data_IF_251951504352
#
_entry.id   IF_251951504352
#
_cell.length_a   1.000
_cell.length_b   1.000
_cell.length_c   1.000
_cell.angle_alpha   90.00
_cell.angle_beta   90.00
_cell.angle_gamma   90.00
#
_symmetry.space_group_name_H-M   'P 1'
#
loop_
_entity.id
_entity.type
_entity.pdbx_description
1 polymer ?
#
# COMPACT_ATOMS: atom_id res chain seq x y z
N UNK A 1 -31.80 -19.77 19.31
CA UNK A 1 -32.38 -18.91 20.03
C UNK A 1 -31.26 -18.94 20.55
N UNK A 2 -30.34 -17.76 20.72
CA UNK A 2 -29.29 -16.95 21.10
C UNK A 2 -29.31 -15.85 21.13
N UNK A 3 -29.73 -15.71 22.77
CA UNK A 3 -29.70 -14.04 23.02
C UNK A 3 -28.31 -13.55 22.82
N UNK A 4 -28.19 -12.31 21.90
CA UNK A 4 -27.66 -10.97 21.89
C UNK A 4 -27.24 -10.66 22.99
N UNK A 5 -26.52 -10.65 23.93
CA UNK A 5 -26.34 -9.63 25.02
C UNK A 5 -25.35 -8.34 24.37
N UNK A 6 -26.12 -7.67 24.32
CA UNK A 6 -25.97 -6.04 23.62
C UNK A 6 -24.66 -5.73 25.20
N UNK A 7 -23.15 -5.60 24.84
CA UNK A 7 -22.59 -4.44 26.14
C UNK A 7 -23.22 -3.39 26.30
N UNK A 8 -23.30 -3.15 26.89
CA UNK A 8 -23.02 -1.62 27.26
C UNK A 8 -22.09 -0.71 27.50
N UNK A 9 -21.58 0.30 26.40
CA UNK A 9 -20.51 0.78 26.62
C UNK A 9 -19.65 1.19 27.86
N UNK A 10 -18.85 0.53 28.29
CA UNK A 10 -18.25 0.56 29.62
C UNK A 10 -17.59 2.27 29.60
N UNK A 11 -18.07 3.40 30.04
CA UNK A 11 -17.38 4.86 29.86
C UNK A 11 -15.89 4.61 30.81
N UNK A 12 -14.79 4.64 30.09
CA UNK A 12 -13.68 4.50 30.98
C UNK A 12 -13.39 5.45 31.90
N UNK A 13 -13.92 4.84 33.14
CA UNK A 13 -13.62 5.66 34.64
C UNK A 13 -12.13 6.01 34.32
N UNK A 14 -11.15 7.23 34.46
CA UNK A 14 -10.14 7.47 34.97
C UNK A 14 -10.05 7.18 36.38
N UNK A 15 -9.74 5.93 36.91
CA UNK A 15 -9.39 5.99 38.07
C UNK A 15 -8.64 6.09 38.37
N UNK A 16 -8.77 7.11 39.51
CA UNK A 16 -7.18 7.83 40.15
C UNK A 16 -6.19 7.29 40.63
N UNK A 17 -5.54 7.67 40.07
CA UNK A 17 -4.17 7.59 40.34
C UNK A 17 -3.74 8.43 41.29
N UNK A 18 -4.23 7.96 43.06
CA UNK A 18 -3.84 8.45 44.12
C UNK A 18 -2.21 9.20 43.77
N UNK A 19 -2.27 9.97 43.37
CA UNK A 19 -0.65 11.32 43.98
C UNK A 19 -0.78 11.28 45.24
N UNK A 20 0.18 10.37 45.47
CA UNK A 20 0.48 10.71 47.40
C UNK A 20 0.28 11.82 47.45
N UNK A 21 -0.46 12.61 48.46
CA UNK A 21 -0.52 13.92 48.48
C UNK A 21 1.33 14.34 49.67
N UNK A 22 2.28 14.50 48.84
CA UNK A 22 3.40 14.43 49.60
C UNK A 22 4.76 15.04 48.43
N UNK A 23 5.18 16.46 48.50
CA UNK A 23 5.99 16.83 48.06
C UNK A 23 6.51 17.63 46.96
N UNK A 24 6.34 18.62 46.12
CA UNK A 24 7.10 19.87 45.85
C UNK A 24 7.06 19.65 44.62
N UNK A 25 5.96 19.59 43.65
CA UNK A 25 6.19 20.05 42.07
C UNK A 25 5.52 21.27 42.10
N UNK A 26 5.16 21.13 43.27
CA UNK A 26 3.65 22.63 43.10
C UNK A 26 4.46 23.83 42.66
N UNK A 27 5.31 23.95 43.02
CA UNK A 27 6.65 25.39 43.05
C UNK A 27 6.66 25.80 41.72
N UNK A 28 6.50 24.53 40.53
CA UNK A 28 6.92 25.12 39.14
C UNK A 28 5.72 25.48 38.46
N UNK A 29 4.47 25.95 39.13
CA UNK A 29 2.69 26.23 38.52
C UNK A 29 2.84 27.68 39.02
N UNK A 30 2.94 28.52 38.13
CA UNK A 30 2.46 30.25 38.44
C UNK A 30 0.99 30.53 38.85
N UNK A 31 1.01 30.79 40.18
CA UNK A 31 -0.99 31.12 40.47
C UNK A 31 -0.34 31.89 41.32
N UNK A 32 -1.75 32.70 42.13
CA UNK A 32 -2.16 33.07 43.23
C UNK A 32 -2.79 32.53 44.13
N UNK A 33 -1.65 32.85 45.37
CA UNK A 33 -2.65 32.16 46.70
C UNK A 33 -3.53 33.06 47.37
N UNK A 34 -4.71 32.56 47.44
CA UNK A 34 -6.06 33.26 47.93
C UNK A 34 -6.03 32.28 49.27
N UNK A 35 -7.07 32.71 49.57
CA UNK A 35 -7.71 32.29 51.00
C UNK A 35 -8.17 30.46 50.65
N UNK A 36 -8.76 30.81 49.98
CA UNK A 36 -8.90 28.90 49.75
C UNK A 36 -7.91 27.92 48.87
N UNK A 37 -6.63 28.39 49.34
CA UNK A 37 -5.66 27.80 48.22
C UNK A 37 -4.85 28.02 47.28
N UNK A 38 -4.19 27.68 46.50
CA UNK A 38 -3.32 28.02 44.95
C UNK A 38 -4.18 27.73 44.24
N UNK A 39 -4.78 29.16 43.29
CA UNK A 39 -5.49 29.41 42.13
C UNK A 39 -4.55 29.49 41.27
N UNK A 40 -4.52 27.97 40.02
CA UNK A 40 -3.78 28.10 39.33
C UNK A 40 -3.70 28.45 38.25
N UNK A 41 -3.22 29.84 37.54
CA UNK A 41 -3.42 30.38 36.18
C UNK A 41 -3.98 29.24 35.02
N UNK A 42 -4.90 30.09 34.35
CA UNK A 42 -4.73 28.80 33.33
C UNK A 42 -4.11 29.67 31.85
N UNK A 43 -3.01 29.32 31.76
CA UNK A 43 -1.89 29.48 30.96
C UNK A 43 -1.34 28.23 29.90
N UNK A 44 -1.07 28.10 28.51
CA UNK A 44 -0.73 27.08 27.82
C UNK A 44 0.65 26.03 28.53
N UNK A 45 1.66 26.96 29.47
CA UNK A 45 2.81 26.35 29.77
C UNK A 45 2.06 25.69 31.36
N UNK A 46 1.14 26.37 31.90
CA UNK A 46 0.74 25.36 33.01
C UNK A 46 -0.20 23.97 32.86
N UNK A 47 -0.96 24.14 31.89
CA UNK A 47 -1.87 22.94 31.29
C UNK A 47 -0.39 22.00 30.77
N UNK A 48 0.65 22.47 29.97
CA UNK A 48 1.96 21.64 29.51
C UNK A 48 2.36 20.89 30.60
N UNK A 49 2.95 21.57 31.68
CA UNK A 49 3.24 21.11 32.98
C UNK A 49 2.43 19.90 33.42
N UNK A 50 1.26 20.19 33.66
CA UNK A 50 0.21 19.09 34.39
C UNK A 50 -0.08 17.95 33.25
N UNK A 51 0.11 18.02 32.06
CA UNK A 51 -0.03 17.19 31.35
C UNK A 51 1.02 16.61 31.14
N UNK A 52 2.39 17.07 31.68
CA UNK A 52 3.36 16.33 31.40
C UNK A 52 3.72 15.30 33.20
N UNK A 53 2.93 16.21 34.00
CA UNK A 53 3.07 15.45 35.53
C UNK A 53 1.84 14.55 35.41
N UNK A 54 1.11 14.51 34.89
CA UNK A 54 -0.60 13.72 35.48
C UNK A 54 -0.71 12.39 34.09
N UNK A 55 -0.36 12.84 33.15
CA UNK A 55 0.08 11.94 32.20
C UNK A 55 1.37 10.88 31.81
N UNK A 56 2.49 12.17 32.03
CA UNK A 56 3.62 11.76 31.13
C UNK A 56 3.82 10.84 30.43
N UNK A 57 4.75 9.50 30.35
CA UNK A 57 4.80 8.92 28.71
C UNK A 57 3.68 8.01 28.62
N UNK A 58 2.51 7.93 29.19
CA UNK A 58 1.16 7.47 28.96
C UNK A 58 0.38 8.43 27.58
N UNK A 59 0.80 9.72 27.42
CA UNK A 59 0.44 10.58 25.93
C UNK A 59 1.21 9.56 24.78
N UNK A 60 1.28 9.71 23.86
CA UNK A 60 2.18 10.00 22.33
C UNK A 60 1.44 10.49 21.31
N UNK A 61 1.65 11.01 20.42
CA UNK A 61 1.85 11.14 19.22
C UNK A 61 2.54 9.96 18.46
N UNK A 62 1.25 8.99 17.34
CA UNK A 62 1.84 8.20 16.51
C UNK A 62 2.25 8.87 15.45
N UNK A 63 3.76 8.33 14.84
CA UNK A 63 4.21 9.00 13.77
C UNK A 63 3.92 8.04 12.68
N UNK A 64 3.16 6.63 12.62
CA UNK A 64 2.44 5.96 11.79
C UNK A 64 1.17 6.48 11.09
N UNK A 65 0.55 6.57 12.14
CA UNK A 65 -1.10 7.20 11.55
C UNK A 65 -1.31 8.41 11.82
N UNK A 66 -0.16 9.53 12.25
CA UNK A 66 -0.20 11.09 12.98
C UNK A 66 -1.50 11.11 13.66
N UNK A 67 -1.88 10.46 14.06
CA UNK A 67 -2.57 10.90 15.79
C UNK A 67 -2.34 11.16 17.14
N UNK A 68 -2.49 11.75 18.00
CA UNK A 68 -2.06 11.59 19.17
C UNK A 68 -2.98 10.77 20.21
N UNK A 69 -2.22 9.44 21.08
CA UNK A 69 -2.33 7.91 21.36
C UNK A 69 -2.24 8.53 22.99
N UNK A 70 -3.26 7.65 23.84
CA UNK A 70 -3.04 7.35 25.13
C UNK A 70 -2.87 6.09 25.80
N UNK A 71 -2.29 5.67 26.50
CA UNK A 71 -1.77 4.43 27.16
C UNK A 71 -3.15 4.26 28.18
N UNK A 72 -4.15 2.81 27.90
CA UNK A 72 -5.01 2.24 28.38
C UNK A 72 -4.79 1.50 28.83
N UNK A 73 -4.46 1.53 30.38
CA UNK A 73 -4.36 0.18 31.59
C UNK A 73 -5.16 -0.76 31.55
N UNK A 74 -6.59 -0.37 31.66
CA UNK A 74 -7.51 -1.23 31.24
C UNK A 74 -7.38 -1.95 29.82
N UNK A 75 -7.40 -1.54 29.06
CA UNK A 75 -7.47 -2.59 27.20
C UNK A 75 -5.77 -2.97 27.12
N UNK A 76 -4.92 -2.65 28.65
CA UNK A 76 -3.37 -2.74 27.85
C UNK A 76 -2.53 -2.43 26.50
N UNK A 77 -3.20 -1.61 26.12
CA UNK A 77 -2.75 -1.44 24.68
C UNK A 77 -3.02 0.49 24.41
N UNK A 78 -2.39 0.87 23.64
CA UNK A 78 -2.61 2.70 22.65
C UNK A 78 -3.95 2.72 22.49
N UNK A 79 -4.55 3.60 22.65
CA UNK A 79 -6.06 4.08 21.80
C UNK A 79 -5.78 5.07 21.58
N UNK A 80 -6.58 5.90 20.28
CA UNK A 80 -6.76 7.43 19.99
C UNK A 80 -7.32 7.93 20.92
N UNK A 81 -6.20 9.31 21.21
CA UNK A 81 -7.31 9.97 21.93
C UNK A 81 -8.05 11.34 21.34
N UNK A 82 -9.11 11.19 21.28
CA UNK A 82 -10.06 11.74 20.53
C UNK A 82 -10.84 13.05 21.48
N UNK A 83 -12.01 13.78 20.99
CA UNK A 83 -12.35 14.87 21.39
C UNK A 83 -13.38 14.28 23.47
N UNK A 84 -13.21 13.16 23.09
CA UNK A 84 -13.76 12.43 24.02
C UNK A 84 -12.61 13.08 25.62
N UNK A 85 -12.08 12.21 25.23
CA UNK A 85 -10.53 12.26 26.09
C UNK A 85 -9.71 13.61 26.60
N UNK A 86 -10.18 14.40 25.34
CA UNK A 86 -10.14 15.60 25.59
C UNK A 86 -10.78 16.43 26.42
N UNK A 87 -11.66 15.93 26.12
CA UNK A 87 -13.29 16.69 26.83
C UNK A 87 -13.23 16.35 29.05
N UNK A 88 -12.91 14.87 29.11
CA UNK A 88 -12.44 14.68 30.14
C UNK A 88 -10.96 15.23 31.16
N UNK A 89 -10.18 15.28 30.10
CA UNK A 89 -9.21 16.25 30.49
C UNK A 89 -9.37 17.04 31.07
N UNK A 90 -10.35 17.89 30.37
CA UNK A 90 -10.82 19.52 30.77
C UNK A 90 -11.24 19.52 31.66
N UNK A 91 -12.25 18.15 31.87
CA UNK A 91 -13.12 18.24 33.23
C UNK A 91 -12.14 17.71 34.55
N UNK A 92 -11.59 17.35 34.61
CA UNK A 92 -10.05 16.95 34.98
C UNK A 92 -9.55 18.41 36.09
N UNK A 93 -8.56 19.26 35.00
CA UNK A 93 -8.75 20.11 35.19
C UNK A 93 -8.83 21.11 35.40
N UNK A 94 -10.26 21.72 35.32
CA UNK A 94 -11.47 22.46 35.55
C UNK A 94 -12.16 22.03 37.18
N UNK A 95 -11.92 20.94 37.54
CA UNK A 95 -12.54 20.62 38.55
C UNK A 95 -11.45 20.32 39.94
N UNK A 96 -9.89 20.14 39.19
CA UNK A 96 -8.79 19.87 40.40
C UNK A 96 -7.45 21.40 40.52
N UNK A 97 -8.28 22.32 39.65
CA UNK A 97 -7.24 23.05 39.47
C UNK A 97 -8.24 24.28 39.03
N UNK A 98 -9.24 24.60 39.17
CA UNK A 98 -10.18 25.76 39.07
C UNK A 98 -9.45 26.34 37.57
N UNK A 99 -9.00 25.42 36.96
CA UNK A 99 -8.24 25.85 35.28
C UNK A 99 -9.41 25.90 34.11
N UNK A 100 -10.15 26.67 33.82
CA UNK A 100 -11.09 27.05 32.76
C UNK A 100 -10.32 27.57 31.15
N UNK A 101 -10.09 26.56 30.17
CA UNK A 101 -9.80 27.38 29.17
C UNK A 101 -9.40 26.13 28.19
N UNK A 102 -10.76 25.76 27.17
CA UNK A 102 -10.29 24.92 26.23
C UNK A 102 -9.43 25.40 25.14
N UNK A 103 -9.34 26.46 24.72
CA UNK A 103 -8.31 26.73 23.51
C UNK A 103 -6.65 26.33 24.14
N UNK A 104 -6.51 27.09 25.49
CA UNK A 104 -5.33 26.68 25.42
C UNK A 104 -4.94 25.70 25.83
N UNK A 105 -5.75 24.56 26.64
CA UNK A 105 -5.45 22.95 26.66
C UNK A 105 -5.31 22.63 25.21
N UNK A 106 -5.50 23.02 24.92
CA UNK A 106 -5.31 22.22 23.21
C UNK A 106 -4.35 22.80 22.50
N UNK A 107 -3.66 23.59 22.88
CA UNK A 107 -2.55 24.21 22.13
C UNK A 107 -1.21 23.74 23.10
N UNK A 108 -2.04 23.32 24.63
CA UNK A 108 -0.64 22.55 25.60
C UNK A 108 -0.54 21.12 24.72
N UNK A 109 -1.64 20.44 24.89
CA UNK A 109 -2.01 19.46 23.92
C UNK A 109 -1.34 18.90 22.80
N UNK A 110 -1.71 20.32 21.94
CA UNK A 110 -0.65 20.16 20.88
C UNK A 110 0.64 20.04 20.92
N UNK A 111 1.33 20.89 21.09
CA UNK A 111 2.58 21.04 21.68
C UNK A 111 3.43 19.68 22.42
N UNK A 112 2.71 18.87 23.50
CA UNK A 112 2.95 18.09 24.10
C UNK A 112 3.29 16.65 23.17
N UNK A 113 2.29 16.64 22.23
CA UNK A 113 1.88 15.41 21.04
C UNK A 113 3.42 16.04 20.51
N UNK A 114 3.63 16.90 19.63
CA UNK A 114 4.68 17.58 18.95
C UNK A 114 5.78 16.65 20.13
N UNK A 115 6.47 17.10 20.99
CA UNK A 115 7.60 16.88 21.68
C UNK A 115 7.86 15.34 21.71
N UNK A 116 6.70 14.91 21.84
CA UNK A 116 6.50 13.33 22.49
C UNK A 116 5.90 12.10 21.30
N UNK A 117 6.63 12.33 19.93
CA UNK A 117 6.64 11.57 18.70
C UNK A 117 7.20 10.27 18.72
N UNK A 118 6.66 9.03 19.10
CA UNK A 118 6.89 8.02 18.44
C UNK A 118 6.44 6.93 17.18
N UNK A 119 7.26 6.15 16.75
CA UNK A 119 7.33 5.38 15.45
C UNK A 119 7.18 4.32 16.28
N UNK A 120 5.89 3.33 16.00
CA UNK A 120 6.01 2.31 17.29
C UNK A 120 6.43 1.13 15.82
N UNK A 121 6.41 1.15 14.90
CA UNK A 121 7.15 0.30 13.72
C UNK A 121 8.30 0.12 14.04
N UNK A 122 9.25 1.52 14.09
CA UNK A 122 10.66 1.50 14.34
C UNK A 122 10.73 1.22 16.06
N UNK A 123 10.33 1.16 16.78
CA UNK A 123 10.34 0.81 17.91
C UNK A 123 10.39 -1.15 18.23
N UNK A 124 9.33 -1.64 17.12
CA UNK A 124 9.62 -3.14 17.04
C UNK A 124 10.85 -3.24 15.86
N UNK A 125 11.11 -2.78 14.87
CA UNK A 125 12.49 -2.97 14.27
C UNK A 125 13.61 -3.26 15.38
N UNK A 126 13.77 -1.83 15.89
CA UNK A 126 14.82 -1.63 16.69
C UNK A 126 15.46 -2.80 17.76
N UNK A 127 14.13 -3.50 18.34
CA UNK A 127 14.51 -4.53 19.33
C UNK A 127 14.79 -5.96 18.39
N UNK A 128 14.60 -6.00 17.23
CA UNK A 128 14.74 -7.53 16.65
C UNK A 128 16.25 -7.80 16.84
N UNK A 129 16.56 -9.10 17.23
CA UNK A 129 18.08 -9.41 17.34
C UNK A 129 18.00 -10.68 16.06
N UNK A 130 18.70 -10.43 15.25
CA UNK A 130 19.32 -11.74 13.98
C UNK A 130 19.89 -12.65 15.15
N UNK A 131 19.59 -14.37 14.39
CA UNK A 131 20.38 -15.48 14.61
C UNK A 131 21.59 -15.41 14.42
N UNK A 132 21.88 -14.52 12.66
CA UNK A 132 22.82 -14.74 12.30
C UNK A 132 22.68 -15.97 10.99
N UNK A 133 20.92 -16.48 10.99
CA UNK A 133 20.72 -17.21 9.69
C UNK A 133 19.79 -16.57 8.85
N UNK A 134 20.78 -16.93 7.23
CA UNK A 134 19.91 -16.13 6.07
C UNK A 134 18.48 -16.44 6.16
N UNK A 135 17.46 -15.75 5.52
CA UNK A 135 16.05 -16.11 5.17
C UNK A 135 15.55 -15.14 4.31
N UNK A 136 15.99 -13.80 4.16
CA UNK A 136 15.55 -13.05 3.72
C UNK A 136 14.94 -13.38 1.70
N UNK A 137 16.20 -13.84 1.60
CA UNK A 137 16.14 -14.46 -0.03
C UNK A 137 15.29 -15.96 -0.21
N UNK A 138 15.51 -16.24 0.91
CA UNK A 138 14.31 -17.97 0.87
C UNK A 138 12.94 -17.46 1.64
N UNK A 139 12.54 -16.68 2.04
CA UNK A 139 11.60 -16.59 2.56
C UNK A 139 10.08 -16.93 1.84
N UNK A 140 10.17 -16.53 0.25
CA UNK A 140 8.77 -17.03 -0.66
C UNK A 140 9.17 -18.24 -0.57
N UNK A 141 10.22 -19.05 -0.81
CA UNK A 141 10.24 -20.69 -0.88
C UNK A 141 10.17 -21.32 0.13
N UNK A 142 11.06 -20.66 1.39
CA UNK A 142 10.42 -21.43 2.51
C UNK A 142 9.11 -21.76 2.78
N UNK A 143 8.18 -20.28 3.02
CA UNK A 143 6.84 -19.96 3.51
C UNK A 143 5.81 -20.43 2.50
N UNK A 144 6.30 -19.98 1.14
CA UNK A 144 5.14 -19.46 0.30
C UNK A 144 5.40 -20.95 -0.95
N UNK A 145 6.31 -21.75 -0.78
CA UNK A 145 6.49 -22.69 -1.83
C UNK A 145 6.53 -22.47 -3.14
N UNK A 146 7.19 -21.33 -3.57
CA UNK A 146 7.84 -20.71 -4.73
C UNK A 146 8.94 -22.05 -5.05
N UNK A 147 8.62 -21.86 -6.20
CA UNK A 147 10.28 -22.29 -6.99
C UNK A 147 11.62 -21.63 -6.90
N UNK A 148 12.79 -22.76 -6.38
CA UNK A 148 13.79 -22.06 -5.62
C UNK A 148 14.76 -21.45 -6.94
N UNK A 149 14.18 -19.80 -7.47
CA UNK A 149 15.16 -19.02 -8.66
C UNK A 149 15.64 -18.05 -8.56
N UNK A 150 16.42 -17.40 -9.23
CA UNK A 150 17.38 -16.31 -9.12
C UNK A 150 16.16 -15.08 -8.75
N UNK A 151 15.11 -15.40 -9.80
CA UNK A 151 14.06 -14.33 -9.76
C UNK A 151 12.96 -14.69 -8.33
N UNK A 152 12.65 -15.68 -7.74
CA UNK A 152 11.60 -15.48 -6.59
C UNK A 152 12.74 -15.45 -5.75
N UNK A 153 14.00 -15.52 -4.92
CA UNK A 153 14.73 -15.08 -4.10
C UNK A 153 14.97 -13.45 -4.19
N UNK A 154 15.09 -12.95 -5.28
CA UNK A 154 15.08 -11.70 -5.76
C UNK A 154 13.57 -11.01 -5.48
N UNK A 155 12.55 -11.16 -5.40
CA UNK A 155 11.20 -10.77 -5.32
C UNK A 155 10.97 -10.95 -3.25
N UNK A 156 11.49 -12.15 -3.33
CA UNK A 156 12.01 -12.23 -1.47
C UNK A 156 12.27 -11.22 -0.86
N UNK A 157 13.51 -10.98 -1.44
CA UNK A 157 14.86 -9.74 -0.88
C UNK A 157 14.00 -8.43 -1.11
N UNK A 158 13.06 -8.11 -2.24
CA UNK A 158 12.24 -6.69 -2.68
C UNK A 158 11.89 -6.25 -1.55
N UNK A 159 10.90 -7.50 -0.93
CA UNK A 159 9.70 -7.23 0.12
C UNK A 159 10.28 -6.75 1.55
N UNK A 160 11.54 -7.41 1.98
CA UNK A 160 12.09 -7.06 2.70
C UNK A 160 12.71 -5.73 2.88
N UNK A 161 13.41 -5.42 1.27
CA UNK A 161 13.97 -4.08 1.30
C UNK A 161 12.78 -3.17 1.14
N UNK A 162 11.65 -3.23 0.15
CA UNK A 162 10.90 -2.46 0.42
C UNK A 162 10.46 -1.78 1.70
N UNK A 163 9.55 -2.89 2.93
CA UNK A 163 9.51 -2.49 4.09
C UNK A 163 10.32 -1.59 5.02
N UNK A 164 11.56 -1.94 4.55
CA UNK A 164 12.75 -1.60 5.71
C UNK A 164 12.81 -0.05 5.04
N UNK A 165 13.25 -0.01 3.96
CA UNK A 165 13.52 1.61 3.48
C UNK A 165 12.02 2.39 3.57
N UNK A 166 10.92 1.99 3.45
CA UNK A 166 9.75 2.93 3.98
C UNK A 166 9.59 2.70 4.91
N UNK A 167 10.24 2.43 5.74
CA UNK A 167 9.77 2.29 7.54
C UNK A 167 11.07 3.50 8.11
N UNK A 168 12.45 3.19 7.90
CA UNK A 168 13.77 3.47 7.81
C UNK A 168 13.69 5.12 7.34
N UNK A 169 13.15 5.55 5.79
CA UNK A 169 13.81 6.60 5.07
C UNK A 169 12.20 7.18 4.02
N UNK A 170 11.19 7.34 4.82
CA UNK A 170 9.82 7.74 4.36
C UNK A 170 10.18 8.85 3.40
N UNK A 171 9.00 8.30 2.14
CA UNK A 171 9.25 9.36 1.34
C UNK A 171 10.66 8.35 0.06
N UNK A 172 10.71 7.91 -0.12
CA UNK A 172 12.32 6.54 -0.43
C UNK A 172 11.36 6.39 -1.97
N UNK A 173 11.94 6.39 -3.09
CA UNK A 173 11.70 5.66 -4.15
C UNK A 173 11.62 4.35 -3.91
N UNK A 174 10.72 3.36 -4.00
CA UNK A 174 9.86 2.14 -4.22
C UNK A 174 9.07 1.85 -4.66
N UNK A 175 8.78 1.39 -6.47
CA UNK A 175 7.82 1.57 -7.16
C UNK A 175 7.76 -0.17 -7.49
N UNK A 176 8.08 -0.89 -6.45
CA UNK A 176 8.11 -2.20 -7.39
C UNK A 176 6.78 -3.13 -5.91
N UNK A 177 6.06 -3.97 -6.71
CA UNK A 177 4.82 -4.71 -5.99
C UNK A 177 4.94 -6.05 -6.93
N UNK A 178 5.33 -6.89 -5.61
CA UNK A 178 5.25 -7.94 -5.32
C UNK A 178 3.84 -8.60 -5.71
N UNK A 179 3.36 -9.60 -6.79
CA UNK A 179 1.98 -10.40 -6.62
C UNK A 179 1.75 -11.57 -6.42
N UNK A 180 1.90 -11.76 -5.41
CA UNK A 180 1.41 -13.46 -5.16
C UNK A 180 0.10 -13.57 -6.05
N UNK A 181 0.34 -15.08 -6.98
CA UNK A 181 -0.61 -15.62 -7.69
C UNK A 181 -0.79 -17.07 -6.89
N UNK A 182 -1.85 -17.57 -6.91
CA UNK A 182 -2.37 -18.73 -6.31
C UNK A 182 -3.68 -18.76 -6.61
N UNK A 183 -4.23 -20.06 -5.91
CA UNK A 183 -5.64 -20.58 -5.77
C UNK A 183 -5.90 -20.26 -4.58
N UNK A 184 -7.62 -19.70 -4.39
CA UNK A 184 -8.01 -19.45 -3.27
C UNK A 184 -7.60 -20.59 -2.13
N UNK A 185 -7.41 -20.16 -1.03
CA UNK A 185 -6.46 -20.15 -0.04
C UNK A 185 -5.70 -20.46 -0.07
N UNK A 186 -4.39 -20.17 -0.49
CA UNK A 186 -2.95 -20.50 -1.41
C UNK A 186 -2.67 -19.63 0.41
N UNK A 187 -3.20 -19.03 0.91
CA UNK A 187 -2.53 -18.25 2.25
C UNK A 187 -2.25 -17.12 1.83
N UNK A 188 -2.15 -16.72 0.62
CA UNK A 188 -1.52 -14.91 0.45
C UNK A 188 -1.82 -14.04 1.22
N UNK A 189 -3.16 -13.82 1.51
CA UNK A 189 -3.58 -12.46 2.25
C UNK A 189 -3.49 -12.64 3.57
N UNK A 190 -3.15 -13.95 4.08
CA UNK A 190 -2.53 -14.29 5.71
C UNK A 190 -1.32 -14.02 5.78
N UNK A 191 -0.34 -14.29 4.75
CA UNK A 191 1.01 -13.91 4.92
C UNK A 191 1.71 -12.57 4.74
N UNK A 192 0.93 -12.17 4.10
CA UNK A 192 0.71 -10.40 4.07
C UNK A 192 0.75 -9.61 4.83
N UNK A 193 -0.41 -10.37 5.62
CA UNK A 193 -0.73 -9.52 7.21
C UNK A 193 -0.06 -9.75 8.42
N UNK A 194 0.53 -11.43 8.03
CA UNK A 194 1.96 -11.60 8.95
C UNK A 194 3.11 -10.73 8.72
N UNK A 195 3.42 -10.77 7.72
CA UNK A 195 4.36 -10.02 7.50
C UNK A 195 4.95 -8.29 8.08
N UNK A 196 3.60 -7.98 8.67
CA UNK A 196 3.52 -7.09 9.77
C UNK A 196 3.73 -6.57 10.89
N UNK A 197 3.79 -8.20 11.67
CA UNK A 197 4.20 -8.66 12.98
C UNK A 197 3.24 -7.97 13.83
N UNK A 198 2.91 -7.23 13.73
CA UNK A 198 1.57 -6.18 14.31
C UNK A 198 0.09 -6.01 13.47
N UNK A 199 -0.99 -6.66 13.60
CA UNK A 199 -2.10 -6.36 12.73
C UNK A 199 -2.73 -5.08 12.49
N UNK A 200 -2.12 -3.93 13.45
CA UNK A 200 -2.28 -2.70 13.44
C UNK A 200 -1.75 -2.07 12.32
N UNK A 201 -0.86 -2.32 11.54
CA UNK A 201 -0.15 -2.09 10.16
C UNK A 201 -0.50 -2.65 9.29
N UNK A 202 -1.37 -3.65 8.98
CA UNK A 202 -1.73 -4.12 7.91
C UNK A 202 -3.39 -3.44 7.47
N UNK A 203 -3.42 -3.64 6.33
CA UNK A 203 -4.63 -3.51 5.58
C UNK A 203 -5.11 -3.70 4.37
N UNK A 204 -6.15 -4.25 4.07
CA UNK A 204 -6.63 -5.04 2.85
C UNK A 204 -6.85 -2.94 1.83
N UNK A 205 -6.07 -3.13 0.89
CA UNK A 205 -6.84 -1.45 0.13
C UNK A 205 -7.48 -1.61 -1.02
N UNK A 206 -8.65 -1.31 -0.79
CA UNK A 206 -10.21 -1.72 -1.49
C UNK A 206 -10.17 -0.14 -2.49
N UNK A 207 -9.55 1.36 -1.48
CA UNK A 207 -9.45 1.93 -2.49
C UNK A 207 -8.49 3.12 -2.83
N UNK A 208 -8.24 3.36 -4.32
CA UNK A 208 -6.55 3.80 -4.30
C UNK A 208 -6.74 5.40 -4.71
N UNK A 209 -7.99 5.62 -5.25
CA UNK A 209 -8.08 7.48 -5.44
C UNK A 209 -8.61 8.24 -4.45
N UNK A 210 -8.09 9.61 -4.67
CA UNK A 210 -8.89 10.51 -3.75
C UNK A 210 -8.34 10.50 -2.49
N UNK A 211 -9.28 11.03 -1.54
CA UNK A 211 -8.55 11.10 -0.24
C UNK A 211 -8.98 10.29 1.15
N UNK A 212 -10.07 9.00 0.17
CA UNK A 212 -9.99 7.84 0.75
C UNK A 212 -8.95 6.84 0.74
N UNK A 213 -8.86 7.19 -0.29
CA UNK A 213 -7.34 6.11 -0.56
C UNK A 213 -5.95 6.43 0.14
N UNK A 214 -6.21 7.62 0.23
CA UNK A 214 -4.54 9.06 1.57
C UNK A 214 -5.16 7.98 2.98
N UNK A 215 -6.02 8.23 2.92
CA UNK A 215 -7.02 7.76 4.58
C UNK A 215 -6.51 6.45 4.62
N UNK A 216 -6.64 5.64 3.77
CA UNK A 216 -6.86 3.98 3.88
C UNK A 216 -5.38 3.55 4.08
N UNK A 217 -4.31 4.09 4.06
CA UNK A 217 -2.99 3.57 4.11
C UNK A 217 -2.47 4.67 4.79
N UNK A 218 -2.88 5.07 6.08
CA UNK A 218 -2.38 5.91 7.45
C UNK A 218 -2.47 4.65 8.51
N UNK A 219 -1.01 4.58 8.66
CA UNK A 219 -1.06 3.66 10.04
C UNK A 219 0.00 2.52 9.09
N UNK A 220 -0.40 2.67 7.64
CA UNK A 220 -0.28 1.09 7.00
C UNK A 220 1.39 0.74 6.72
N UNK A 221 1.79 -0.55 6.97
CA UNK A 221 3.24 -0.46 6.42
C UNK A 221 3.48 -1.64 5.55
N UNK A 222 2.56 -2.56 5.43
CA UNK A 222 2.93 -3.04 4.23
C UNK A 222 0.96 -3.32 3.56
N UNK A 223 0.39 -2.86 3.17
CA UNK A 223 -0.94 -2.83 2.32
C UNK A 223 -1.05 -3.97 1.69
N UNK A 224 -2.43 -4.72 1.60
CA UNK A 224 -2.89 -5.67 0.20
C UNK A 224 -3.76 -5.15 -0.49
N UNK A 225 -3.17 -5.13 -2.04
CA UNK A 225 -3.75 -4.63 -2.76
C UNK A 225 -4.65 -5.90 -3.23
N UNK A 226 -5.70 -6.21 -2.55
CA UNK A 226 -6.42 -7.41 -3.37
C UNK A 226 -7.09 -7.92 -4.48
N UNK A 227 -7.15 -8.65 -4.96
CA UNK A 227 -7.84 -8.64 -6.42
C UNK A 227 -7.74 -7.80 -7.57
N UNK A 228 -6.16 -7.60 -8.23
CA UNK A 228 -5.83 -6.96 -8.93
C UNK A 228 -6.79 -6.85 -9.94
N UNK A 229 -7.76 -8.03 -10.30
CA UNK A 229 -8.80 -7.53 -11.21
C UNK A 229 -9.74 -7.16 -11.46
N UNK A 230 -9.75 -5.79 -10.30
CA UNK A 230 -10.63 -4.57 -10.75
C UNK A 230 -9.86 -3.40 -12.27
N UNK A 231 -8.22 -3.88 -12.11
CA UNK A 231 -7.83 -3.48 -13.40
C UNK A 231 -7.84 -3.90 -15.04
N UNK A 232 -9.07 -4.39 -15.35
CA UNK A 232 -10.10 -4.84 -16.41
C UNK A 232 -9.76 -3.59 -17.14
N UNK A 233 -9.78 -2.18 -16.50
CA UNK A 233 -9.72 -0.87 -17.49
C UNK A 233 -8.24 0.04 -17.17
N UNK A 234 -7.73 -0.03 -18.62
CA UNK A 234 -6.64 1.06 -18.68
C UNK A 234 -6.41 1.97 -17.48
N UNK A 235 -7.40 2.66 -17.19
CA UNK A 235 -7.59 3.73 -16.63
C UNK A 235 -7.04 3.69 -14.84
N UNK A 236 -7.86 2.55 -14.59
CA UNK A 236 -7.67 1.29 -13.12
C UNK A 236 -6.10 0.80 -13.00
N UNK A 237 -5.47 0.57 -14.01
CA UNK A 237 -4.11 -0.03 -14.15
C UNK A 237 -3.29 1.30 -13.70
N UNK A 238 -3.58 2.09 -14.55
CA UNK A 238 -2.69 3.69 -14.49
C UNK A 238 -2.91 4.10 -13.03
N UNK A 239 -4.25 4.44 -12.23
CA UNK A 239 -4.58 4.89 -10.96
C UNK A 239 -3.75 4.09 -10.17
N UNK A 240 -3.65 2.70 -10.12
CA UNK A 240 -2.80 1.61 -9.14
C UNK A 240 -1.31 2.12 -9.63
N UNK A 241 -0.80 2.37 -10.92
CA UNK A 241 0.94 2.28 -10.83
C UNK A 241 0.66 3.62 -10.43
N UNK A 242 0.10 4.87 -10.34
CA UNK A 242 0.42 6.25 -9.45
C UNK A 242 0.68 6.20 -8.39
N UNK A 243 -0.69 5.10 -7.79
CA UNK A 243 -0.98 4.84 -6.41
C UNK A 243 0.93 4.25 -5.75
N UNK A 244 1.09 3.61 -5.85
CA UNK A 244 2.33 2.51 -5.67
C UNK A 244 3.20 3.41 -6.22
N UNK A 245 3.34 4.34 -6.94
CA UNK A 245 4.85 5.27 -7.12
C UNK A 245 4.88 6.33 -6.12
N UNK A 246 3.90 6.51 -5.53
CA UNK A 246 3.59 8.14 -5.02
C UNK A 246 4.98 8.03 -3.72
N UNK A 247 5.76 9.11 -3.68
CA UNK A 247 6.26 9.00 -2.52
C UNK A 247 6.25 9.84 -1.24
N UNK A 248 4.95 10.74 -1.71
CA UNK A 248 4.28 11.50 -0.85
C UNK A 248 2.90 11.76 -0.59
N UNK A 249 1.81 12.01 0.29
CA UNK A 249 0.63 11.88 0.32
C UNK A 249 0.17 13.11 0.57
N UNK A 250 -0.50 14.52 0.09
CA UNK A 250 -0.69 15.35 -0.33
C UNK A 250 -2.18 15.64 1.07
N UNK A 251 -2.98 15.69 1.81
CA UNK A 251 -4.28 15.86 2.35
C UNK A 251 -4.39 16.95 3.31
N UNK A 252 -5.99 17.40 3.17
CA UNK A 252 -6.12 18.78 4.31
C UNK A 252 -7.16 17.65 5.42
N UNK A 253 -6.33 17.31 6.74
CA UNK A 253 -6.94 16.84 7.82
C UNK A 253 -8.86 17.53 7.43
N UNK A 254 -9.87 16.43 8.20
CA UNK A 254 -11.19 17.21 8.61
C UNK A 254 -10.66 18.38 9.64
N UNK A 255 -11.29 19.38 9.68
CA UNK A 255 -11.12 20.42 10.52
C UNK A 255 -10.04 21.65 10.14
N UNK A 256 -8.74 20.88 9.78
CA UNK A 256 -7.62 21.25 9.17
C UNK A 256 -7.53 22.44 8.56
N UNK A 257 -6.57 23.64 8.63
CA UNK A 257 -6.47 25.03 8.52
C UNK A 257 -5.33 24.83 7.34
N UNK A 258 -4.57 23.68 7.16
CA UNK A 258 -3.61 23.51 6.46
C UNK A 258 -3.77 22.51 5.66
N UNK A 259 -3.34 21.96 4.37
CA UNK A 259 -2.40 20.93 3.59
C UNK A 259 -1.61 20.32 4.64
N UNK A 260 -1.26 18.91 5.04
CA UNK A 260 -0.30 18.54 4.98
C UNK A 260 0.08 17.55 4.12
N UNK A 261 1.58 17.49 4.14
CA UNK A 261 2.31 16.23 2.79
C UNK A 261 3.26 15.54 3.98
N UNK A 262 2.79 14.45 3.56
CA UNK A 262 2.97 12.89 4.46
C UNK A 262 4.11 12.32 3.77
N UNK A 263 5.64 12.04 4.16
CA UNK A 263 6.11 10.90 2.75
C UNK A 263 5.41 9.59 3.22
N UNK A 264 5.86 8.74 2.19
CA UNK A 264 4.98 7.54 2.41
C UNK A 264 5.72 6.51 2.88
N UNK A 265 5.47 6.02 3.77
CA UNK A 265 5.38 5.30 4.72
C UNK A 265 5.37 3.50 4.64
N UNK A 266 4.51 3.34 3.45
CA UNK A 266 3.77 2.02 3.11
C UNK A 266 4.57 1.70 2.07
N UNK A 267 4.44 0.15 1.65
CA UNK A 267 4.65 -0.60 0.65
C UNK A 267 3.38 -1.62 0.40
N UNK A 268 3.09 -1.88 -0.89
CA UNK A 268 2.29 -2.77 -1.42
C UNK A 268 2.19 -4.29 -2.01
N UNK A 269 1.75 -4.72 -1.86
CA UNK A 269 1.95 -6.27 -2.16
C UNK A 269 1.06 -6.98 -2.69
N UNK A 270 0.29 -7.11 -4.16
CA UNK A 270 -0.37 -7.83 -4.79
C UNK A 270 -0.68 -8.96 -4.48
N UNK A 271 -2.09 -9.54 -4.54
CA UNK A 271 -2.78 -10.95 -4.57
C UNK A 271 -3.58 -10.84 -5.43
N UNK A 272 -3.49 -12.14 -6.54
CA UNK A 272 -4.48 -12.47 -7.07
C UNK A 272 -5.20 -13.72 -7.36
N UNK A 273 -6.01 -14.44 -8.03
CA UNK A 273 -6.14 -16.01 -8.68
C UNK A 273 -5.95 -16.12 -10.02
N UNK A 274 -5.67 -14.74 -9.88
CA UNK A 274 -5.80 -14.89 -12.15
C UNK A 274 -3.97 -14.60 -12.69
N UNK A 275 -3.61 -15.70 -12.63
CA UNK A 275 -2.43 -15.64 -13.52
C UNK A 275 -2.00 -15.16 -14.30
N UNK A 276 -3.07 -14.39 -15.72
CA UNK A 276 -2.46 -13.39 -16.46
C UNK A 276 -3.80 -12.00 -16.17
N UNK A 277 -2.89 -11.46 -14.77
CA UNK A 277 -3.95 -10.00 -14.62
C UNK A 277 -2.90 -8.98 -15.49
N UNK A 278 -2.28 -9.04 -16.04
CA UNK A 278 -1.51 -7.49 -16.24
C UNK A 278 -2.08 -7.33 -17.81
N UNK A 279 -2.55 -6.64 -18.27
CA UNK A 279 -3.70 -5.80 -19.58
C UNK A 279 -3.50 -5.03 -20.17
N UNK A 280 -1.91 -4.14 -19.74
CA UNK A 280 -1.80 -2.95 -20.08
C UNK A 280 0.12 -3.30 -20.51
N UNK A 281 0.30 -2.67 -21.63
CA UNK A 281 1.88 -3.61 -22.15
C UNK A 281 2.71 -1.93 -21.24
N UNK A 282 2.24 -1.17 -20.84
CA UNK A 282 2.74 -0.14 -20.30
C UNK A 282 3.09 -0.08 -19.17
N UNK A 283 4.12 -0.08 -18.55
CA UNK A 283 4.53 0.38 -16.94
C UNK A 283 4.56 -0.78 -16.40
N UNK A 284 4.50 -1.95 -16.89
CA UNK A 284 4.38 -3.45 -16.29
C UNK A 284 5.53 -3.63 -15.13
N UNK A 285 6.84 -2.85 -15.60
CA UNK A 285 7.89 -3.12 -14.90
C UNK A 285 7.27 -2.95 -13.24
N UNK A 286 6.82 -2.32 -12.89
CA UNK A 286 6.52 -2.67 -11.29
C UNK A 286 6.27 -3.27 -10.65
N UNK A 287 5.46 -4.42 -11.52
CA UNK A 287 4.81 -5.60 -10.90
C UNK A 287 5.41 -7.09 -11.12
N UNK A 288 5.34 -7.64 -10.14
CA UNK A 288 6.50 -8.91 -10.12
C UNK A 288 5.88 -9.83 -9.99
N UNK A 289 4.91 -10.82 -10.69
CA UNK A 289 4.69 -11.78 -10.63
C UNK A 289 5.24 -13.35 -10.07
N UNK A 290 4.37 -13.70 -9.08
CA UNK A 290 4.98 -14.80 -8.29
C UNK A 290 3.79 -15.59 -8.00
N UNK A 291 4.26 -16.75 -8.24
CA UNK A 291 3.11 -18.27 -8.30
C UNK A 291 3.87 -18.79 -6.75
N UNK A 292 2.64 -18.74 -6.18
CA UNK A 292 2.75 -19.54 -4.93
C UNK A 292 1.67 -20.72 -4.86
N UNK A 293 2.46 -22.06 -4.32
CA UNK A 293 2.11 -23.16 -4.10
C UNK A 293 1.70 -23.46 -2.50
N UNK A 294 1.64 -22.42 -1.64
CA UNK A 294 1.42 -22.93 -0.38
C UNK A 294 -0.15 -23.04 -0.36
N UNK A 295 -0.49 -23.50 1.23
CA UNK A 295 -2.07 -23.74 1.69
C UNK A 295 -2.11 -22.53 2.90
N UNK A 296 -3.26 -22.05 2.90
CA UNK A 296 -3.37 -21.32 4.04
C UNK A 296 -3.65 -22.46 5.03
N UNK A 297 -4.33 -23.55 5.17
CA UNK A 297 -4.27 -24.43 6.08
C UNK A 297 -2.64 -24.47 6.93
N UNK A 298 -1.66 -24.96 5.75
CA UNK A 298 -0.58 -25.17 6.31
C UNK A 298 0.41 -24.13 6.97
N UNK A 299 0.15 -22.64 6.55
CA UNK A 299 0.30 -22.07 7.56
C UNK A 299 0.09 -22.06 8.57
N UNK A 300 -1.24 -21.53 8.81
CA UNK A 300 -1.78 -22.02 10.18
C UNK A 300 -1.39 -23.45 11.36
N UNK A 301 -1.25 -23.90 10.33
CA UNK A 301 -0.45 -25.36 11.31
C UNK A 301 0.74 -25.07 11.87
N UNK A 302 1.63 -23.97 11.26
CA UNK A 302 3.07 -23.83 11.56
C UNK A 302 2.78 -22.14 11.77
N UNK A 303 1.88 -21.79 11.67
CA UNK A 303 1.78 -19.81 12.01
C UNK A 303 3.08 -19.42 13.38
N UNK A 304 2.98 -20.45 14.64
CA UNK A 304 4.17 -19.88 15.44
C UNK A 304 6.01 -19.68 14.41
N UNK A 305 5.81 -21.03 14.26
CA UNK A 305 7.10 -20.83 13.29
C UNK A 305 7.59 -20.12 12.16
N UNK A 306 6.08 -20.38 11.32
CA UNK A 306 6.70 -19.03 10.25
C UNK A 306 6.39 -17.11 10.86
N UNK A 307 5.74 -16.77 12.05
CA UNK A 307 5.79 -15.75 12.94
C UNK A 307 7.31 -15.50 13.58
N UNK A 308 8.09 -16.34 13.65
CA UNK A 308 9.50 -16.63 14.00
C UNK A 308 10.25 -16.18 13.02
N UNK A 309 10.22 -17.10 12.12
CA UNK A 309 10.69 -16.91 10.55
C UNK A 309 10.64 -15.69 10.13
N UNK A 310 9.63 -14.51 10.26
CA UNK A 310 9.15 -13.73 9.28
C UNK A 310 9.46 -12.79 10.04
N UNK A 311 9.87 -12.92 11.88
CA UNK A 311 10.29 -11.80 12.70
C UNK A 311 12.04 -12.28 12.36
N UNK A 312 12.99 -13.10 12.65
CA UNK A 312 14.28 -13.53 12.07
C UNK A 312 14.49 -12.61 10.57
N UNK A 313 13.78 -12.97 10.04
CA UNK A 313 13.73 -12.18 8.32
C UNK A 313 13.59 -10.82 8.32
N UNK A 314 12.87 -10.02 9.01
CA UNK A 314 12.75 -8.49 9.27
C UNK A 314 14.19 -8.38 10.38
N UNK A 315 14.44 -9.04 11.09
CA UNK A 315 15.97 -9.08 12.02
C UNK A 315 17.03 -8.98 10.97
N UNK A 316 17.30 -10.17 10.09
CA UNK A 316 18.19 -10.25 9.30
C UNK A 316 18.35 -8.97 7.87
N UNK A 317 17.07 -8.61 7.52
CA UNK A 317 16.71 -7.45 6.72
C UNK A 317 17.50 -6.26 7.22
N UNK A 318 16.91 -5.76 8.93
CA UNK A 318 17.35 -4.58 9.60
C UNK A 318 18.73 -4.37 9.48
N UNK A 319 19.61 -5.67 9.72
CA UNK A 319 21.49 -5.70 9.80
C UNK A 319 21.82 -5.30 8.80
N UNK A 320 21.42 -6.09 7.47
CA UNK A 320 21.34 -5.72 5.96
C UNK A 320 21.39 -4.04 5.89
N UNK A 321 20.48 -3.57 5.92
CA UNK A 321 20.21 -2.25 5.52
C UNK A 321 21.17 -1.44 6.58
N UNK A 322 21.16 -1.57 7.69
CA UNK A 322 22.48 -0.54 8.76
C UNK A 322 23.79 -1.15 7.81
N UNK A 323 24.03 -2.02 7.23
CA UNK A 323 25.30 -2.44 6.80
C UNK A 323 25.44 -1.71 5.29
N UNK A 324 24.28 -1.12 4.56
CA UNK A 324 24.05 -0.42 3.43
C UNK A 324 24.09 -1.78 2.40
N UNK A 325 23.83 -3.25 2.52
CA UNK A 325 23.43 -4.20 1.82
C UNK A 325 22.45 -4.52 1.57
N UNK A 326 21.02 -3.88 1.56
CA UNK A 326 19.70 -3.71 1.31
C UNK A 326 19.40 -3.33 0.64
N UNK A 327 19.56 -3.15 -0.75
CA UNK A 327 19.03 -1.93 -1.83
C UNK A 327 17.53 -2.05 -2.35
N UNK A 328 17.45 -1.26 -2.50
CA UNK A 328 15.54 -0.80 -2.55
C UNK A 328 15.03 -0.96 -4.44
N UNK A 329 15.65 -1.49 -4.89
CA UNK A 329 15.79 -1.99 -6.43
C UNK A 329 15.89 -3.62 -6.89
N UNK A 330 15.55 -3.62 -7.89
CA UNK A 330 16.24 -5.03 -8.50
C UNK A 330 17.42 -4.96 -8.96
N UNK A 331 18.43 -6.30 -8.81
CA UNK A 331 19.60 -6.59 -9.22
C UNK A 331 19.68 -6.75 -10.65
N UNK A 332 20.51 -6.37 -11.48
CA UNK A 332 20.89 -6.00 -12.75
C UNK A 332 20.49 -7.09 -13.44
N UNK A 333 20.91 -8.81 -12.78
CA UNK A 333 21.48 -10.23 -13.26
C UNK A 333 19.59 -10.60 -13.27
N UNK A 334 18.74 -10.44 -12.58
CA UNK A 334 17.36 -10.68 -13.05
C UNK A 334 16.49 -9.84 -13.90
N UNK A 335 17.15 -8.89 -14.41
CA UNK A 335 16.21 -8.27 -15.28
C UNK A 335 15.50 -8.78 -16.19
N UNK A 336 15.95 -9.38 -16.65
CA UNK A 336 15.96 -10.44 -17.87
C UNK A 336 14.54 -11.68 -17.50
N UNK A 337 14.59 -12.23 -16.35
CA UNK A 337 13.75 -12.67 -15.89
C UNK A 337 12.29 -12.26 -14.91
N UNK A 338 12.88 -11.12 -14.48
CA UNK A 338 11.75 -10.36 -14.83
C UNK A 338 10.54 -9.99 -15.52
N UNK A 339 11.35 -9.55 -16.45
CA UNK A 339 10.50 -9.29 -18.20
C UNK A 339 9.72 -10.65 -18.48
N UNK A 340 10.56 -11.65 -18.30
CA UNK A 340 9.70 -13.07 -18.82
C UNK A 340 8.39 -13.90 -17.77
N UNK A 341 8.53 -13.24 -16.61
CA UNK A 341 7.43 -13.57 -15.66
C UNK A 341 6.36 -12.26 -15.79
N UNK A 342 6.14 -10.94 -16.23
CA UNK A 342 5.52 -10.25 -16.63
C UNK A 342 4.94 -10.45 -17.54
N UNK A 343 5.60 -11.02 -19.37
CA UNK A 343 5.28 -11.31 -19.99
C UNK A 343 4.61 -12.05 -20.27
N UNK A 344 4.95 -13.78 -19.60
CA UNK A 344 3.74 -14.47 -18.93
C UNK A 344 2.68 -14.19 -18.02
N UNK A 345 2.67 -13.21 -16.81
CA UNK A 345 1.36 -13.18 -16.78
C UNK A 345 0.46 -11.82 -17.53
N UNK A 346 0.85 -11.42 -18.79
CA UNK A 346 0.21 -11.02 -19.50
C UNK A 346 -1.19 -11.60 -20.09
N UNK A 347 -2.32 -10.58 -19.86
CA UNK A 347 -3.45 -10.96 -20.55
C UNK A 347 -3.38 -11.40 -22.25
N UNK A 348 -3.41 -13.02 -22.45
CA UNK A 348 -4.00 -12.94 -24.15
C UNK A 348 -5.27 -12.40 -24.57
N UNK A 349 -4.83 -11.39 -25.25
CA UNK A 349 -5.99 -10.84 -26.12
C UNK A 349 -5.80 -11.82 -27.21
N UNK A 350 -7.05 -12.62 -27.42
CA UNK A 350 -7.50 -13.41 -28.40
C UNK A 350 -7.76 -12.89 -29.35
N UNK A 351 -8.07 -11.03 -29.80
CA UNK A 351 -8.15 -10.40 -30.94
C UNK A 351 -6.46 -10.63 -31.73
N UNK A 352 -5.62 -10.42 -30.99
CA UNK A 352 -4.19 -10.88 -31.52
C UNK A 352 -3.88 -11.94 -32.55
N UNK A 353 -4.49 -13.09 -32.15
CA UNK A 353 -4.50 -14.58 -32.86
C UNK A 353 -5.27 -14.28 -34.06
N UNK A 354 -6.83 -14.01 -34.06
CA UNK A 354 -7.86 -13.60 -34.75
C UNK A 354 -7.71 -12.37 -36.02
N UNK A 355 -6.61 -11.45 -35.58
CA UNK A 355 -5.86 -10.75 -37.06
C UNK A 355 -5.17 -11.39 -37.24
N UNK A 356 -4.50 -11.91 -36.36
CA UNK A 356 -2.90 -12.97 -37.32
C UNK A 356 -3.37 -13.55 -38.34
N UNK A 357 -4.54 -14.59 -37.90
CA UNK A 357 -4.89 -15.54 -38.75
C UNK A 357 -5.74 -15.08 -39.81
N UNK A 358 -6.72 -13.86 -39.50
CA UNK A 358 -7.14 -13.34 -40.86
C UNK A 358 -6.19 -12.63 -42.36
N UNK A 359 -5.14 -11.91 -41.22
CA UNK A 359 -4.20 -11.16 -41.88
C UNK A 359 -3.28 -12.50 -42.96
N UNK A 360 -3.06 -13.57 -42.59
CA UNK A 360 -2.49 -14.59 -43.55
C UNK A 360 -2.77 -15.47 -44.25
N UNK A 361 -4.33 -16.01 -43.64
CA UNK A 361 -5.31 -17.12 -44.26
C UNK A 361 -6.18 -16.10 -45.54
N UNK A 362 -6.70 -14.89 -44.74
CA UNK A 362 -8.40 -14.69 -45.94
C UNK A 362 -7.52 -13.16 -46.52
N UNK A 363 -7.01 -12.19 -45.70
CA UNK A 363 -6.27 -11.15 -46.41
C UNK A 363 -5.58 -10.86 -47.98
N UNK A 364 -4.99 -12.25 -48.60
CA UNK A 364 -4.55 -12.33 -49.51
C UNK A 364 -5.30 -12.03 -50.67
N UNK A 365 -6.43 -13.01 -50.43
CA UNK A 365 -7.49 -13.04 -51.09
C UNK A 365 -8.40 -11.71 -51.57
N UNK A 366 -8.38 -10.86 -50.98
CA UNK A 366 -9.17 -9.65 -50.92
C UNK A 366 -8.39 -8.03 -50.87
N UNK A 367 -7.15 -8.43 -50.89
CA UNK A 367 -6.02 -7.36 -51.60
C UNK A 367 -5.14 -7.17 -50.44
N UNK A 368 -4.36 -5.88 -50.92
CA UNK A 368 -2.49 -5.64 -50.35
C UNK A 368 -2.68 -4.84 -48.88
N UNK A 369 -4.50 -4.25 -48.45
CA UNK A 369 -4.68 -2.99 -47.73
C UNK A 369 -5.33 -3.28 -46.50
N UNK A 370 -5.72 -3.33 -45.54
CA UNK A 370 -6.48 -3.85 -44.51
C UNK A 370 -6.79 -2.36 -43.49
N UNK A 371 -7.74 -2.45 -43.12
CA UNK A 371 -8.42 -0.90 -42.53
C UNK A 371 -8.54 -1.55 -41.01
N UNK A 372 -8.73 -0.61 -39.72
CA UNK A 372 -9.35 -0.97 -38.58
C UNK A 372 -11.20 -1.59 -38.69
N UNK A 373 -12.16 -0.81 -39.53
CA UNK A 373 -13.21 -1.45 -39.54
C UNK A 373 -12.85 -2.46 -39.77
N UNK A 374 -11.89 -2.69 -41.29
CA UNK A 374 -12.06 -4.23 -41.95
C UNK A 374 -11.66 -5.25 -40.92
N UNK A 375 -11.00 -5.23 -39.68
CA UNK A 375 -10.63 -6.22 -39.15
C UNK A 375 -11.65 -6.04 -37.96
N UNK A 376 -12.47 -5.53 -37.77
CA UNK A 376 -13.42 -5.33 -36.52
C UNK A 376 -14.16 -6.54 -37.11
N UNK A 377 -14.87 -6.17 -38.41
CA UNK A 377 -16.01 -7.22 -38.91
C UNK A 377 -15.68 -8.34 -39.69
N UNK A 378 -14.16 -8.76 -40.65
CA UNK A 378 -14.06 -9.62 -40.42
C UNK A 378 -13.14 -10.71 -39.72
N UNK A 379 -12.21 -10.18 -39.10
CA UNK A 379 -10.84 -10.68 -38.24
C UNK A 379 -12.03 -10.89 -36.47
N UNK A 380 -12.69 -9.83 -36.59
CA UNK A 380 -13.07 -10.22 -34.66
C UNK A 380 -14.49 -10.80 -35.16
N UNK A 381 -15.23 -10.69 -36.46
CA UNK A 381 -16.29 -11.23 -36.32
C UNK A 381 -17.66 -10.36 -36.09
N UNK A 382 -17.07 -9.28 -35.60
CA UNK A 382 -18.70 -7.72 -35.04
C UNK A 382 -19.43 -7.63 -36.12
N UNK A 383 -20.80 -7.36 -35.70
CA UNK A 383 -21.65 -7.18 -36.75
C UNK A 383 -21.65 -6.23 -37.37
N UNK A 384 -22.09 -5.94 -39.04
CA UNK A 384 -21.79 -5.03 -39.56
C UNK A 384 -22.56 -3.74 -39.23
N UNK A 385 -23.31 -3.78 -38.76
CA UNK A 385 -24.10 -2.42 -37.93
C UNK A 385 -23.11 -2.21 -37.09
N UNK A 386 -22.10 -2.82 -36.59
CA UNK A 386 -21.11 -2.28 -35.07
C UNK A 386 -20.01 -1.16 -35.95
N UNK A 387 -19.78 -0.69 -35.04
CA UNK A 387 -18.36 0.16 -35.27
C UNK A 387 -17.39 0.26 -33.81
N UNK A 388 -16.54 -0.13 -34.20
CA UNK A 388 -14.79 -0.01 -33.19
C UNK A 388 -15.29 1.56 -32.28
N UNK A 389 -15.30 0.93 -31.46
CA UNK A 389 -15.25 2.68 -30.68
C UNK A 389 -13.89 3.47 -30.90
N UNK A 390 -13.48 4.73 -29.84
CA UNK A 390 -11.90 4.50 -30.03
C UNK A 390 -11.15 4.15 -29.64
N UNK A 391 -11.73 3.28 -28.21
CA UNK A 391 -10.49 2.43 -28.05
C UNK A 391 -10.40 1.76 -28.47
N UNK A 392 -11.67 0.67 -28.83
CA UNK A 392 -11.23 -0.80 -29.88
C UNK A 392 -10.44 -0.17 -31.11
N UNK A 393 -10.49 0.98 -31.57
CA UNK A 393 -9.58 1.69 -32.82
C UNK A 393 -7.94 1.77 -32.30
N UNK A 394 -7.92 2.07 -31.43
CA UNK A 394 -6.70 2.09 -30.73
C UNK A 394 -5.81 1.05 -30.79
N UNK A 395 -6.83 0.09 -30.01
CA UNK A 395 -6.10 -1.46 -29.45
C UNK A 395 -5.71 -2.20 -30.77
N UNK A 396 -7.09 -2.67 -31.77
CA UNK A 396 -6.65 -2.79 -33.10
C UNK A 396 -5.48 -2.44 -33.90
N UNK A 397 -5.43 -0.72 -33.94
CA UNK A 397 -3.98 -0.22 -34.20
C UNK A 397 -2.66 -0.79 -33.56
N UNK A 398 -2.69 -1.17 -32.78
CA UNK A 398 -1.83 -1.27 -31.97
C UNK A 398 -1.20 -2.87 -31.88
N UNK A 399 -2.28 -4.06 -32.58
CA UNK A 399 -2.39 -4.99 -32.91
C UNK A 399 -1.59 -5.12 -34.00
N UNK A 400 -2.27 -4.63 -34.71
CA UNK A 400 -1.66 -4.66 -36.04
C UNK A 400 -0.11 -4.11 -37.11
N UNK A 401 -0.26 -3.18 -35.96
CA UNK A 401 1.26 -2.38 -36.00
C UNK A 401 2.62 -3.40 -35.24
N UNK A 402 1.92 -4.10 -34.21
CA UNK A 402 2.41 -5.18 -33.57
C UNK A 402 3.06 -6.57 -34.89
N UNK A 403 2.26 -6.80 -35.78
CA UNK A 403 2.11 -7.77 -36.90
C UNK A 403 3.51 -8.08 -37.63
N UNK A 404 4.40 -8.61 -37.72
CA UNK A 404 5.76 -8.76 -38.46
C UNK A 404 5.17 -8.47 -40.25
N UNK A 405 5.64 -7.16 -40.64
CA UNK A 405 5.22 -7.38 -42.20
C UNK A 405 4.34 -6.33 -42.63
N UNK A 406 3.76 -5.69 -41.55
CA UNK A 406 2.64 -4.65 -41.67
C UNK A 406 2.70 -3.57 -41.52
N UNK A 407 2.78 -2.43 -42.16
CA UNK A 407 3.08 -1.15 -41.83
C UNK A 407 1.88 0.13 -41.92
N UNK A 408 1.76 0.74 -41.30
CA UNK A 408 0.64 2.33 -41.51
C UNK A 408 1.07 2.68 -43.13
N UNK A 409 -0.36 3.10 -43.67
CA UNK A 409 -0.15 3.45 -44.75
C UNK A 409 -0.17 5.38 -44.11
N UNK A 410 0.55 6.36 -44.83
CA UNK A 410 0.95 7.48 -44.85
C UNK A 410 -0.47 8.09 -44.83
N UNK A 411 -1.11 8.02 -46.19
CA UNK A 411 -2.16 8.81 -46.62
C UNK A 411 -3.36 7.63 -46.12
N UNK A 412 -5.11 8.07 -46.28
CA UNK A 412 -5.66 7.47 -46.01
C UNK A 412 -6.33 6.85 -46.86
N UNK A 413 -7.08 5.91 -47.74
CA UNK A 413 -7.48 5.02 -48.46
C UNK A 413 -8.81 5.09 -48.48
N UNK A 414 -9.92 4.97 -49.63
CA UNK A 414 -11.17 4.81 -49.91
C UNK A 414 -11.74 3.49 -49.80
N UNK A 415 -12.08 3.63 -48.69
CA UNK A 415 -12.87 1.68 -48.92
C UNK A 415 -14.24 1.52 -48.82
N UNK A 416 -14.91 0.60 -49.13
CA UNK A 416 -16.06 0.26 -48.90
C UNK A 416 -17.04 1.03 -47.31
N UNK A 417 -16.18 1.12 -46.80
CA UNK A 417 -16.36 2.19 -45.30
C UNK A 417 -16.49 3.47 -44.95
N UNK A 418 -15.80 4.15 -46.21
CA UNK A 418 -15.55 5.55 -46.97
C UNK A 418 -13.49 5.39 -46.43
N UNK A 419 -13.33 6.88 -45.97
CA UNK A 419 -12.09 7.00 -46.06
C UNK A 419 -10.94 6.69 -44.89
N UNK A 420 -10.37 5.80 -45.18
CA UNK A 420 -9.87 5.23 -43.92
C UNK A 420 -8.06 4.90 -43.70
N UNK A 421 -7.83 5.13 -42.75
CA UNK A 421 -6.17 5.26 -42.80
C UNK A 421 -5.93 3.57 -42.56
N UNK A 422 -5.04 2.84 -43.52
CA UNK A 422 -5.02 1.69 -43.33
C UNK A 422 -3.45 1.14 -43.18
N UNK A 423 -3.55 -0.16 -43.47
CA UNK A 423 -2.18 -0.79 -43.01
C UNK A 423 -1.78 -1.46 -44.15
N UNK A 424 -0.46 -1.53 -44.85
CA UNK A 424 -0.39 -2.73 -46.14
C UNK A 424 0.63 -3.85 -45.68
N UNK A 425 0.87 -4.59 -46.19
CA UNK A 425 2.12 -5.72 -46.19
C UNK A 425 3.20 -4.89 -46.51
N UNK A 426 4.10 -4.98 -45.77
CA UNK A 426 5.73 -4.52 -46.49
C UNK A 426 6.54 -5.63 -47.23
N UNK A 427 6.12 -5.49 -48.26
CA UNK A 427 7.30 -6.88 -49.27
C UNK A 427 9.17 -6.55 -49.17
N UNK A 428 9.04 -5.16 -48.31
CA UNK A 428 11.03 -5.25 -48.24
C UNK A 428 10.90 -6.02 -47.34
N UNK A 429 10.72 -7.29 -46.38
CA UNK A 429 10.86 -7.94 -45.25
C UNK A 429 10.84 -9.99 -46.46
N UNK A 430 10.59 -9.54 -47.73
CA UNK A 430 10.39 -10.85 -48.28
C UNK A 430 11.40 -10.90 -49.62
N UNK A 431 12.69 -9.86 -49.15
CA UNK A 431 13.95 -10.20 -50.22
C UNK A 431 15.29 -10.67 -49.54
N UNK A 432 15.27 -11.28 -48.29
CA UNK A 432 16.30 -11.48 -47.37
C UNK A 432 15.52 -13.02 -46.55
N UNK A 433 15.12 -13.77 -46.68
CA UNK A 433 14.94 -15.15 -46.63
C UNK A 433 15.56 -16.03 -47.90
#
# INVERSE_FOLDING_TARGET
MAESQQEEPVTPSFEETEAQPGKSKVSLLTGEVKAAGLQVRPTIDNFYKLITNHYGEKLRMNEMTGKPEWWSRHYQRWLEWTDAEESQARAYFESTYSMYSQAKLSDALMIYFKDHRVNPLLNILETLEWDGKPRVEQFLHDVMKTDDTAYTRECSRLIFAGGIHRAYDPGCKFDDMIVLIGDQSAGKSTIVRWLNMDDSFFREIKTISGKEGIEAIRGVWIGEVAELMAMTRVKEAEAVKAYITSQEDSYRPPYGKHVQTIPRRCMFIGTTNNPQFLTDKTGNRRFYPVKVQSSAYRLYDHETEIKEYIRQAWAEAVHLFKEDKLQPFAKQEVLDQIREAQEAAMEDDWRIGAIEQYLEEQKPKTGDTVSVIELWHYALNEPDESKPTRKDSIEITQIITNVPGWVQCQNPVRTKWGRQKVFRKDNYFAIWR
#
